data_IF_490477061311
#
_entry.id   IF_490477061311
#
_cell.length_a   1.000
_cell.length_b   1.000
_cell.length_c   1.000
_cell.angle_alpha   90.00
_cell.angle_beta   90.00
_cell.angle_gamma   90.00
#
_symmetry.space_group_name_H-M   'P 1'
#
loop_
_entity.id
_entity.type
_entity.pdbx_description
1 polymer ?
#
# COMPACT_ATOMS: atom_id res chain seq x y z
N UNK A 1 -0.72 16.75 -13.87
CA UNK A 1 -0.39 15.38 -14.27
C UNK A 1 -0.49 14.56 -13.17
N UNK A 2 -0.66 13.23 -13.06
CA UNK A 2 -0.43 12.34 -12.03
C UNK A 2 0.51 12.12 -11.14
N UNK A 3 0.85 11.56 -9.58
CA UNK A 3 1.81 11.69 -9.12
C UNK A 3 2.50 10.26 -9.64
N UNK A 4 2.12 9.22 -10.45
CA UNK A 4 2.72 8.53 -11.07
C UNK A 4 3.22 8.69 -12.51
N UNK A 5 2.79 9.66 -13.39
CA UNK A 5 3.99 10.34 -14.22
C UNK A 5 4.58 11.13 -13.60
N UNK A 6 4.73 12.05 -13.02
CA UNK A 6 5.48 12.71 -12.05
C UNK A 6 6.70 11.54 -12.16
N UNK A 7 6.41 10.51 -11.21
CA UNK A 7 7.70 9.98 -10.52
C UNK A 7 8.25 8.89 -11.37
N UNK A 8 7.44 8.45 -12.51
CA UNK A 8 8.42 7.91 -13.35
C UNK A 8 9.21 8.82 -14.64
N UNK A 9 8.37 10.32 -14.31
CA UNK A 9 9.59 11.16 -15.42
C UNK A 9 10.92 11.32 -14.47
N UNK A 10 10.72 11.19 -13.23
CA UNK A 10 11.99 11.54 -11.99
C UNK A 10 12.82 10.52 -12.58
N UNK A 11 12.21 9.16 -12.67
CA UNK A 11 13.17 8.20 -12.70
C UNK A 11 13.88 7.85 -13.84
N UNK A 12 13.41 8.17 -15.02
CA UNK A 12 13.89 8.45 -16.40
C UNK A 12 14.73 9.61 -16.54
N UNK A 13 15.05 10.11 -15.84
CA UNK A 13 15.97 11.43 -16.13
C UNK A 13 16.91 10.54 -15.07
N UNK A 14 16.91 9.83 -14.05
CA UNK A 14 18.12 9.34 -13.34
C UNK A 14 18.38 8.01 -13.78
N UNK A 15 17.92 7.68 -14.88
CA UNK A 15 18.34 6.20 -15.52
C UNK A 15 18.03 5.18 -14.35
N UNK A 16 16.67 5.38 -13.79
CA UNK A 16 16.41 4.37 -12.70
C UNK A 16 15.36 3.44 -12.67
N UNK A 17 14.93 2.25 -12.12
CA UNK A 17 13.96 1.87 -12.08
C UNK A 17 12.82 1.82 -11.21
N UNK A 18 11.65 1.90 -11.47
CA UNK A 18 10.51 2.41 -10.06
C UNK A 18 11.27 0.25 -8.98
N UNK A 19 10.99 0.70 -7.90
CA UNK A 19 10.75 -0.28 -6.74
C UNK A 19 9.21 -0.14 -6.38
N UNK A 20 8.21 -0.82 -6.53
CA UNK A 20 6.89 -0.50 -6.48
C UNK A 20 6.82 -1.79 -4.95
N UNK A 21 6.80 -1.13 -4.09
CA UNK A 21 6.60 -2.30 -2.76
C UNK A 21 5.01 -2.47 -1.99
N UNK A 22 4.59 -3.52 -1.81
CA UNK A 22 2.75 -3.96 -1.66
C UNK A 22 2.95 -4.30 -0.01
N UNK A 23 1.77 -3.68 0.75
CA UNK A 23 1.50 -4.13 1.81
C UNK A 23 -0.47 -3.80 1.79
N UNK A 24 -0.81 -5.07 2.91
CA UNK A 24 -1.71 -5.24 3.11
C UNK A 24 -2.51 -4.13 4.26
N UNK A 25 -3.13 -3.31 4.07
CA UNK A 25 -3.76 -2.34 5.02
C UNK A 25 -4.31 -3.34 6.63
N UNK A 26 -4.37 -3.04 7.41
CA UNK A 26 -4.53 -3.19 8.41
C UNK A 26 -3.95 -4.56 8.89
N UNK A 27 -2.86 -5.28 8.57
CA UNK A 27 -2.07 -6.28 9.15
C UNK A 27 -1.05 -6.39 9.32
N UNK A 28 -0.47 -6.93 10.35
CA UNK A 28 -1.23 -7.53 11.49
C UNK A 28 -2.21 -6.77 12.74
N UNK A 29 -2.01 -5.16 12.15
CA UNK A 29 -2.84 -3.49 12.58
C UNK A 29 -2.62 -2.61 12.04
N UNK A 30 -3.01 -1.66 12.20
CA UNK A 30 -2.87 -0.32 11.91
C UNK A 30 -1.44 0.13 11.83
N UNK A 31 -1.04 0.46 13.38
CA UNK A 31 0.07 0.89 13.35
C UNK A 31 1.12 -0.18 12.98
N UNK A 32 1.08 -1.42 12.50
CA UNK A 32 2.13 -1.92 12.05
C UNK A 32 1.87 -1.78 10.77
N UNK A 33 1.22 -1.56 9.87
CA UNK A 33 0.97 -0.95 8.40
C UNK A 33 1.48 0.70 8.40
N UNK A 34 1.38 1.33 9.44
CA UNK A 34 2.26 2.50 9.25
C UNK A 34 3.44 2.96 9.17
N UNK A 35 3.92 1.93 10.29
CA UNK A 35 5.13 1.44 10.49
C UNK A 35 6.34 0.78 9.33
N UNK A 36 5.82 -0.20 8.58
CA UNK A 36 5.90 -0.73 7.58
C UNK A 36 5.91 0.41 6.70
N UNK A 37 4.76 1.40 5.72
CA UNK A 37 4.89 2.13 5.34
C UNK A 37 6.35 3.39 5.59
N UNK A 38 6.29 3.38 6.32
CA UNK A 38 7.50 4.84 7.12
C UNK A 38 8.49 4.06 6.38
N UNK A 39 9.29 2.70 6.88
CA UNK A 39 9.91 1.67 6.52
C UNK A 39 10.09 1.69 4.81
N UNK A 40 9.34 1.96 4.31
CA UNK A 40 9.25 1.97 2.40
C UNK A 40 9.37 2.77 2.55
N UNK A 41 9.02 4.31 2.74
CA UNK A 41 9.37 5.68 2.35
C UNK A 41 10.75 5.35 2.67
N UNK A 42 11.44 5.40 3.56
CA UNK A 42 12.79 5.44 3.79
C UNK A 42 14.00 4.62 3.01
N UNK A 43 13.66 3.58 3.04
CA UNK A 43 14.43 2.35 1.96
C UNK A 43 14.01 2.40 0.66
N UNK A 44 13.77 3.78 -0.08
CA UNK A 44 13.47 4.20 -1.69
C UNK A 44 12.50 3.87 -2.09
N UNK A 45 11.42 2.96 -1.29
CA UNK A 45 10.45 2.87 -2.13
C UNK A 45 9.51 3.72 -3.24
N UNK A 46 9.58 3.83 -4.50
CA UNK A 46 8.90 4.89 -5.30
C UNK A 46 7.24 4.64 -5.43
N UNK A 47 6.64 4.11 -5.51
CA UNK A 47 5.44 3.35 -5.47
C UNK A 47 5.01 2.41 -4.25
N UNK A 48 3.82 3.09 -4.04
CA UNK A 48 3.24 2.19 -2.78
C UNK A 48 1.98 1.32 -3.21
N UNK A 49 1.71 0.40 -3.25
CA UNK A 49 0.73 -0.56 -3.84
C UNK A 49 0.34 -0.84 -1.97
N UNK A 50 -0.84 -0.13 -1.74
CA UNK A 50 -2.03 -0.49 -0.63
C UNK A 50 -3.18 -1.49 -0.75
N UNK A 51 -3.25 -2.54 -0.44
CA UNK A 51 -4.29 -3.67 -0.38
C UNK A 51 -5.16 -3.57 0.52
N UNK A 52 -6.44 -3.63 -0.30
CA UNK A 52 -7.65 -3.72 0.77
C UNK A 52 -7.96 -5.28 0.65
N UNK A 53 -7.91 -5.53 1.96
CA UNK A 53 -8.61 -6.94 2.15
C UNK A 53 -9.98 -7.01 1.68
N UNK A 54 -9.65 -8.69 1.04
CA UNK A 54 -11.31 -9.26 0.42
C UNK A 54 -11.14 -10.39 0.85
N UNK A 55 -12.72 -10.56 1.03
CA UNK A 55 -12.86 -12.20 1.72
C UNK A 55 -12.97 -13.55 0.65
N UNK A 56 -12.96 -13.18 -0.62
CA UNK A 56 -12.29 -14.38 -1.37
C UNK A 56 -10.97 -13.95 -2.61
N UNK A 57 -9.91 -13.58 -2.45
CA UNK A 57 -9.07 -12.97 -2.99
C UNK A 57 -8.05 -14.08 -3.40
N UNK A 58 -8.81 -14.96 -4.66
CA UNK A 58 -8.29 -16.08 -5.49
C UNK A 58 -6.98 -15.50 -5.96
N UNK A 59 -6.80 -14.69 -7.02
CA UNK A 59 -5.85 -13.69 -7.98
C UNK A 59 -4.73 -13.87 -6.58
N UNK A 60 -4.35 -13.72 -5.58
CA UNK A 60 -3.56 -13.54 -4.92
C UNK A 60 -2.84 -15.33 -4.01
N UNK A 61 -1.39 -14.93 -3.88
CA UNK A 61 -0.85 -15.86 -3.28
C UNK A 61 -1.34 -16.26 -1.97
N UNK A 62 -1.01 -17.37 -1.08
CA UNK A 62 -1.37 -17.69 -0.13
C UNK A 62 -0.61 -16.77 1.28
N UNK A 63 0.76 -16.23 0.69
CA UNK A 63 1.14 -15.30 2.32
C UNK A 63 -0.30 -14.08 1.93
N UNK A 64 -0.47 -13.23 0.74
CA UNK A 64 -1.35 -12.21 0.76
C UNK A 64 -2.74 -12.50 1.28
N UNK A 65 -3.59 -13.75 0.75
CA UNK A 65 -4.45 -14.51 1.08
C UNK A 65 -4.27 -14.49 2.88
N UNK A 66 -3.39 -14.81 3.79
CA UNK A 66 -3.59 -14.93 4.85
C UNK A 66 -3.65 -13.92 5.43
N UNK A 67 -2.53 -12.49 5.16
CA UNK A 67 -2.81 -11.06 5.50
C UNK A 67 -4.34 -10.97 5.33
N UNK A 68 -4.89 -10.26 4.28
CA UNK A 68 -6.22 -10.05 3.91
C UNK A 68 -7.02 -10.64 5.11
N UNK A 69 -6.85 -12.36 5.47
CA UNK A 69 -7.95 -12.96 6.28
C UNK A 69 -7.71 -12.10 7.73
N UNK A 70 -6.21 -12.16 7.89
CA UNK A 70 -6.33 -11.74 9.38
C UNK A 70 -6.71 -10.07 9.33
N UNK A 71 -6.52 -9.28 8.38
CA UNK A 71 -7.20 -7.77 7.92
C UNK A 71 -8.39 -7.84 8.28
N UNK A 72 -9.39 -8.71 7.94
CA UNK A 72 -10.66 -8.61 8.01
C UNK A 72 -10.99 -9.02 9.27
N UNK A 73 -10.43 -10.01 9.72
CA UNK A 73 -11.12 -10.80 11.24
C UNK A 73 -10.48 -9.74 11.83
N UNK A 74 -9.43 -8.65 12.03
CA UNK A 74 -9.67 -7.23 12.97
C UNK A 74 -10.43 -6.09 12.84
N UNK A 75 -11.52 -6.69 11.83
CA UNK A 75 -12.46 -5.37 11.19
C UNK A 75 -12.06 -4.64 10.12
N UNK A 76 -11.15 -4.72 9.72
CA UNK A 76 -11.35 -4.35 8.15
C UNK A 76 -12.51 -3.84 7.45
N UNK A 77 -12.73 -2.56 7.59
CA UNK A 77 -13.51 -1.56 6.55
C UNK A 77 -13.38 -0.70 5.69
N UNK A 78 -14.03 -0.55 4.60
CA UNK A 78 -13.25 0.42 3.82
C UNK A 78 -13.30 1.75 4.27
N UNK A 79 -14.41 2.36 5.61
CA UNK A 79 -13.38 3.66 6.47
C UNK A 79 -12.60 3.65 6.88
N UNK A 80 -12.06 2.14 7.59
CA UNK A 80 -10.96 2.35 8.19
C UNK A 80 -9.67 2.59 7.11
N UNK A 81 -9.97 1.89 5.74
CA UNK A 81 -8.71 2.14 4.73
C UNK A 81 -8.44 3.19 4.89
N UNK A 82 -9.65 4.32 4.61
CA UNK A 82 -9.37 5.57 4.01
C UNK A 82 -9.02 6.27 5.12
N UNK A 83 -8.86 6.16 6.47
CA UNK A 83 -8.31 6.05 7.62
C UNK A 83 -6.78 6.10 7.62
N UNK A 84 -6.56 4.89 7.25
CA UNK A 84 -4.86 4.65 7.21
C UNK A 84 -4.27 5.11 6.04
N UNK A 85 -5.21 5.45 4.63
CA UNK A 85 -4.89 6.05 3.35
C UNK A 85 -4.72 7.42 4.31
N UNK A 86 -5.40 8.53 4.85
CA UNK A 86 -5.25 9.76 5.37
C UNK A 86 -4.13 9.95 6.13
N UNK A 87 -4.01 9.02 7.01
CA UNK A 87 -2.62 9.00 7.65
C UNK A 87 -1.35 8.72 7.19
N UNK A 88 -1.19 8.00 5.92
CA UNK A 88 0.12 8.43 5.20
C UNK A 88 0.30 9.68 4.26
N UNK A 89 -1.23 9.97 4.03
CA UNK A 89 -1.49 11.19 3.12
C UNK A 89 -0.52 12.32 4.20
N UNK A 90 -0.04 12.04 5.30
CA UNK A 90 0.11 13.06 6.61
C UNK A 90 1.74 13.23 6.36
N UNK A 91 2.60 12.06 5.89
CA UNK A 91 3.90 11.64 6.22
C UNK A 91 4.24 11.56 4.55
N UNK A 92 3.95 11.18 3.72
CA UNK A 92 3.95 11.13 2.65
C UNK A 92 3.67 11.57 1.03
N UNK A 93 4.21 11.82 0.21
CA UNK A 93 3.79 12.52 -0.85
C UNK A 93 3.82 10.86 -2.10
N UNK A 94 4.31 10.15 -1.79
CA UNK A 94 4.72 9.13 -2.28
C UNK A 94 3.17 8.75 -2.97
N UNK A 95 3.52 8.18 -4.69
CA UNK A 95 2.21 7.75 -5.31
C UNK A 95 2.00 6.36 -4.59
N UNK A 96 0.42 6.50 -4.33
CA UNK A 96 -0.21 5.45 -3.61
C UNK A 96 -1.10 4.80 -4.76
N UNK A 97 -1.12 3.60 -5.05
CA UNK A 97 -1.91 2.56 -5.87
C UNK A 97 -2.69 1.94 -4.44
N UNK A 98 -4.40 1.94 -4.42
CA UNK A 98 -5.02 1.66 -4.03
C UNK A 98 -5.71 0.04 -4.53
N UNK A 99 -5.00 -1.16 -3.97
CA UNK A 99 -4.95 -2.46 -4.63
C UNK A 99 -6.43 -3.25 -4.23
N UNK A 100 -7.57 -3.12 -4.81
CA UNK A 100 -9.01 -3.24 -4.52
C UNK A 100 -9.69 -5.13 -5.73
N UNK A 101 -10.38 -5.58 -5.08
CA UNK A 101 -11.01 -6.51 -6.04
C UNK A 101 -12.30 -5.44 -6.26
N UNK A 102 -13.00 -6.01 -7.42
CA UNK A 102 -14.04 -5.85 -8.13
C UNK A 102 -15.72 -6.34 -7.39
#
# INVERSE_FOLDING_TARGET
MSKIQDKFKELKSKNEKALISYVMAGFPNENTTLSIVRGFVNGGTDIIELGFPFSDPIADGPVIQNASTISLNNGAKIEKFFKIVKKIRKETDIPLVLMTYT
#
